data_IF_277804672731
#
_entry.id   IF_277804672731
#
_cell.length_a   1.000
_cell.length_b   1.000
_cell.length_c   1.000
_cell.angle_alpha   90.00
_cell.angle_beta   90.00
_cell.angle_gamma   90.00
#
_symmetry.space_group_name_H-M   'P 1'
#
loop_
_entity.id
_entity.type
_entity.pdbx_description
1 polymer ?
#
# COMPACT_ATOMS: atom_id res chain seq x y z
N UNK A 1 31.56 -50.49 10.30
CA UNK A 1 31.06 -49.60 9.08
C UNK A 1 30.29 -48.83 9.90
N UNK A 2 31.13 -47.16 9.97
CA UNK A 2 29.88 -46.33 10.46
C UNK A 2 29.62 -45.37 9.67
N UNK A 3 28.10 -45.42 8.53
CA UNK A 3 27.60 -44.65 8.17
C UNK A 3 27.08 -43.44 8.77
N UNK A 4 27.53 -42.42 8.18
CA UNK A 4 27.14 -41.15 8.39
C UNK A 4 25.56 -40.68 7.91
N UNK A 5 24.88 -40.68 8.95
CA UNK A 5 23.50 -40.13 8.62
C UNK A 5 23.64 -38.98 8.57
N UNK A 6 23.48 -38.50 7.13
CA UNK A 6 23.20 -37.25 6.95
C UNK A 6 21.58 -36.83 6.39
N UNK A 7 20.84 -36.34 7.90
CA UNK A 7 19.90 -35.49 7.98
C UNK A 7 19.36 -34.83 6.42
N UNK A 8 18.20 -35.49 6.18
CA UNK A 8 18.33 -34.65 4.16
C UNK A 8 17.58 -33.10 4.80
N UNK A 9 18.25 -32.41 5.12
CA UNK A 9 18.34 -31.14 5.19
C UNK A 9 17.02 -30.39 4.17
N UNK A 10 15.85 -30.66 4.37
CA UNK A 10 14.98 -29.72 3.23
C UNK A 10 15.23 -27.79 3.10
N UNK A 11 16.14 -27.87 2.41
CA UNK A 11 16.41 -26.61 1.63
C UNK A 11 15.12 -26.32 0.77
N UNK A 12 14.31 -25.83 2.02
CA UNK A 12 12.90 -24.88 1.77
C UNK A 12 13.66 -23.78 1.06
N UNK A 13 13.81 -23.98 -0.49
CA UNK A 13 14.39 -22.79 -1.07
C UNK A 13 13.48 -21.49 -0.45
N UNK A 14 14.37 -20.77 0.56
CA UNK A 14 13.57 -19.34 1.09
C UNK A 14 13.06 -18.88 0.19
N UNK A 15 12.15 -18.72 -0.53
CA UNK A 15 10.95 -18.12 -1.36
C UNK A 15 11.95 -17.00 -2.17
N UNK A 16 12.44 -17.31 -3.03
CA UNK A 16 13.58 -16.42 -3.57
C UNK A 16 12.95 -15.12 -3.61
N UNK A 17 14.04 -13.98 -3.31
CA UNK A 17 14.05 -12.68 -4.03
C UNK A 17 12.34 -12.50 -4.80
N UNK A 18 11.51 -12.33 -4.25
CA UNK A 18 10.47 -11.85 -5.03
C UNK A 18 10.56 -10.65 -4.93
N UNK A 19 11.29 -9.89 -6.09
CA UNK A 19 11.50 -8.36 -5.93
C UNK A 19 9.65 -7.84 -5.47
N UNK A 20 9.87 -7.68 -4.09
CA UNK A 20 8.09 -6.90 -3.87
C UNK A 20 8.36 -5.70 -4.90
N UNK A 21 7.69 -5.70 -6.37
CA UNK A 21 7.35 -4.52 -6.72
C UNK A 21 6.98 -3.18 -5.86
N UNK A 22 7.24 -2.69 -5.23
CA UNK A 22 6.91 -1.74 -4.38
C UNK A 22 6.80 -0.54 -5.19
N UNK A 23 5.88 0.07 -5.04
CA UNK A 23 4.87 1.13 -6.33
C UNK A 23 6.13 2.35 -6.19
N UNK A 24 6.28 3.15 -7.50
CA UNK A 24 7.52 4.01 -7.22
C UNK A 24 7.52 4.62 -6.75
N UNK A 25 8.52 5.49 -5.97
CA UNK A 25 8.33 6.49 -5.40
C UNK A 25 7.21 7.32 -5.79
N UNK A 26 7.94 8.27 -6.84
CA UNK A 26 7.18 9.19 -7.68
C UNK A 26 5.44 8.91 -7.88
N UNK A 27 5.17 7.95 -7.54
CA UNK A 27 3.72 7.81 -7.31
C UNK A 27 3.13 8.05 -5.76
N UNK A 28 3.92 8.28 -4.58
CA UNK A 28 3.47 8.42 -3.26
C UNK A 28 3.55 10.05 -3.53
N UNK A 29 5.15 10.74 -4.04
CA UNK A 29 5.42 11.89 -4.13
C UNK A 29 4.04 12.21 -4.78
N UNK A 30 3.49 12.03 -5.80
CA UNK A 30 2.34 12.41 -6.78
C UNK A 30 1.26 12.33 -5.67
N UNK A 31 1.26 11.30 -5.52
CA UNK A 31 -0.22 11.01 -3.89
C UNK A 31 -0.22 12.53 -3.13
N UNK A 32 1.07 12.98 -2.44
CA UNK A 32 1.09 13.48 -1.63
C UNK A 32 1.16 14.83 -2.02
N UNK A 33 1.57 15.24 -2.94
CA UNK A 33 1.50 16.57 -3.48
C UNK A 33 -0.22 16.58 -3.71
N UNK A 34 -0.92 15.89 -4.03
CA UNK A 34 -2.12 16.00 -4.26
C UNK A 34 -3.27 16.35 -3.05
N UNK A 35 -2.42 15.40 -1.88
CA UNK A 35 -2.94 15.67 -0.79
C UNK A 35 -2.49 17.13 0.08
N UNK A 36 -1.54 17.71 -0.26
CA UNK A 36 -1.12 18.97 0.08
C UNK A 36 -1.95 20.01 -0.94
N UNK A 37 -2.08 20.10 -2.19
CA UNK A 37 -2.85 20.53 -2.66
C UNK A 37 -4.50 20.71 -2.41
N UNK A 38 -5.08 19.45 -2.11
CA UNK A 38 -6.16 19.37 -1.06
C UNK A 38 -6.33 18.62 -0.37
N UNK A 39 -6.60 19.39 1.13
CA UNK A 39 -5.99 18.92 2.46
C UNK A 39 -7.96 17.66 2.52
N UNK A 40 -8.68 17.95 2.33
CA UNK A 40 -9.75 17.43 2.44
C UNK A 40 -9.76 15.66 1.89
N UNK A 41 -8.72 15.16 0.45
CA UNK A 41 -8.96 13.97 0.50
C UNK A 41 -8.01 13.12 1.17
N UNK A 42 -7.98 13.94 2.43
CA UNK A 42 -7.56 12.93 3.75
C UNK A 42 -8.43 12.13 4.08
N UNK A 43 -9.99 12.23 3.40
CA UNK A 43 -11.09 11.82 3.99
C UNK A 43 -11.11 10.26 3.15
N UNK A 44 -10.63 10.87 1.87
CA UNK A 44 -10.47 8.94 0.76
C UNK A 44 -9.42 8.26 1.27
N UNK A 45 -8.36 8.85 1.83
CA UNK A 45 -7.14 8.13 2.94
C UNK A 45 -7.87 7.40 3.57
N UNK A 46 -8.72 7.88 4.97
CA UNK A 46 -9.42 7.03 6.05
C UNK A 46 -10.55 6.04 5.57
N UNK A 47 -11.15 6.66 4.17
CA UNK A 47 -12.67 5.76 3.42
C UNK A 47 -11.29 4.58 3.53
N UNK A 48 -10.62 4.51 2.54
CA UNK A 48 -9.90 3.23 2.25
C UNK A 48 -9.00 2.51 2.87
N UNK A 49 -8.64 3.34 4.25
CA UNK A 49 -8.14 2.30 5.45
C UNK A 49 -9.06 1.63 5.68
N UNK A 50 -10.18 2.33 6.24
CA UNK A 50 -11.13 1.75 6.87
C UNK A 50 -11.89 0.24 6.51
N UNK A 51 -12.19 0.32 4.50
CA UNK A 51 -12.50 -0.19 3.62
C UNK A 51 -11.36 -1.49 3.72
N UNK A 52 -9.72 -1.50 3.74
CA UNK A 52 -9.02 -2.34 3.86
C UNK A 52 -8.93 -3.12 5.15
N UNK A 53 -9.48 -2.54 6.08
CA UNK A 53 -9.43 -3.35 7.87
C UNK A 53 -10.68 -3.79 7.63
N UNK A 54 -11.21 -3.64 7.43
CA UNK A 54 -12.73 -4.77 6.96
C UNK A 54 -12.74 -6.08 6.25
N UNK A 55 -11.56 -6.44 5.50
CA UNK A 55 -11.35 -7.71 4.57
C UNK A 55 -10.93 -8.59 5.85
N UNK A 56 -11.97 -9.78 5.73
CA UNK A 56 -12.04 -10.44 6.29
C UNK A 56 -10.10 -11.55 6.13
N UNK A 57 -10.11 -11.48 5.07
CA UNK A 57 -8.87 -12.46 4.57
C UNK A 57 -7.36 -11.38 4.23
N UNK A 58 -7.11 -10.52 5.21
CA UNK A 58 -5.95 -9.50 4.73
C UNK A 58 -4.96 -10.15 5.27
N UNK A 59 -3.59 -10.46 4.80
CA UNK A 59 -2.65 -10.68 5.49
C UNK A 59 -2.16 -10.17 6.29
N UNK A 60 -0.95 -11.10 7.28
CA UNK A 60 -0.63 -10.15 9.01
C UNK A 60 -0.01 -9.53 8.61
N UNK A 61 1.43 -9.00 7.37
CA UNK A 61 1.67 -8.00 7.06
C UNK A 61 1.35 -6.89 7.20
N UNK A 62 -0.33 -6.66 6.21
CA UNK A 62 -1.04 -5.51 5.77
C UNK A 62 -2.20 -5.22 6.94
N UNK A 63 -2.26 -6.47 7.81
CA UNK A 63 -3.08 -5.71 8.94
C UNK A 63 -1.68 -5.22 9.67
N UNK A 64 -0.75 -5.19 10.12
CA UNK A 64 0.47 -4.59 10.85
C UNK A 64 0.42 -3.14 10.24
N UNK A 65 0.42 -2.53 8.79
CA UNK A 65 0.78 -1.93 7.95
C UNK A 65 -0.78 -0.87 8.01
N UNK A 66 -1.79 -1.38 8.31
CA UNK A 66 -2.78 -0.55 8.43
C UNK A 66 -3.15 0.01 9.85
N UNK A 67 -2.79 -0.62 10.71
CA UNK A 67 -3.05 -0.70 12.24
C UNK A 67 -1.55 0.92 12.58
N UNK A 68 -0.84 0.97 11.68
CA UNK A 68 0.62 2.00 12.00
C UNK A 68 -0.14 3.08 11.04
N UNK A 69 -0.92 2.95 9.96
CA UNK A 69 -1.65 3.89 9.18
C UNK A 69 -2.39 4.62 9.91
N UNK A 70 -3.05 3.85 11.24
CA UNK A 70 -4.59 3.88 11.70
C UNK A 70 -3.57 5.00 13.19
N UNK A 71 -2.97 4.54 13.55
CA UNK A 71 -2.24 5.09 14.32
C UNK A 71 -1.96 6.42 14.25
N UNK A 72 -1.25 6.39 12.89
CA UNK A 72 -0.83 7.83 12.17
C UNK A 72 -1.84 9.08 12.31
N UNK A 73 -2.96 8.49 11.37
CA UNK A 73 -3.61 9.39 11.03
C UNK A 73 -4.90 9.84 12.17
N UNK A 74 -4.73 8.57 13.84
CA UNK A 74 -4.93 8.96 14.87
C UNK A 74 -4.71 10.34 15.75
N UNK A 75 -3.24 9.98 15.17
CA UNK A 75 -2.14 11.35 15.96
C UNK A 75 -2.15 12.57 14.67
N UNK A 76 -1.96 12.53 13.57
CA UNK A 76 -2.22 13.62 13.27
C UNK A 76 -3.16 13.68 12.10
N UNK A 77 -3.70 14.83 11.75
CA UNK A 77 -4.43 15.02 10.49
C UNK A 77 -3.91 16.19 9.37
N UNK A 78 -2.32 16.26 9.97
CA UNK A 78 -1.86 17.42 8.82
C UNK A 78 -1.23 16.52 7.78
N UNK A 79 -1.07 17.08 6.50
CA UNK A 79 -1.11 16.57 5.21
C UNK A 79 0.96 16.53 5.52
N UNK A 80 1.00 17.38 6.31
CA UNK A 80 2.82 17.64 6.03
C UNK A 80 3.31 16.50 6.81
N UNK A 81 2.50 16.06 8.02
CA UNK A 81 2.94 15.17 8.90
C UNK A 81 3.47 13.82 7.90
N UNK A 82 1.57 13.62 7.19
CA UNK A 82 1.57 12.32 6.74
C UNK A 82 2.88 12.29 5.95
N UNK A 83 2.96 13.17 5.10
CA UNK A 83 4.06 13.49 3.98
C UNK A 83 5.27 12.96 4.37
N UNK A 84 5.76 13.58 5.41
CA UNK A 84 7.36 13.50 6.58
C UNK A 84 6.72 11.77 6.70
N UNK A 85 6.34 11.28 7.55
CA UNK A 85 6.18 9.66 7.38
C UNK A 85 6.25 8.84 6.33
N UNK A 86 5.65 9.33 5.49
CA UNK A 86 5.59 8.27 4.11
C UNK A 86 6.74 8.27 3.17
N UNK A 87 7.99 9.49 3.23
CA UNK A 87 8.42 9.43 2.56
C UNK A 87 10.04 9.39 2.92
N UNK A 88 9.64 8.97 4.80
CA UNK A 88 10.96 9.16 5.59
C UNK A 88 11.71 7.67 4.79
N UNK A 89 12.93 8.15 5.11
CA UNK A 89 13.57 6.39 5.27
C UNK A 89 13.65 6.05 6.12
N UNK A 90 12.68 5.50 7.36
CA UNK A 90 12.85 4.91 7.72
C UNK A 90 11.52 3.50 7.78
N UNK A 91 11.78 2.53 8.59
CA UNK A 91 11.52 1.15 8.65
C UNK A 91 9.48 1.55 8.22
N UNK A 92 9.27 2.67 8.81
CA UNK A 92 7.40 3.00 8.98
C UNK A 92 7.39 3.36 7.56
N UNK A 93 8.33 4.56 7.12
CA UNK A 93 7.90 4.94 5.94
C UNK A 93 8.42 3.71 4.46
N UNK A 94 9.13 2.49 4.72
CA UNK A 94 9.02 1.49 3.85
C UNK A 94 8.17 0.41 3.93
N UNK A 95 7.58 0.84 5.27
CA UNK A 95 6.26 0.01 5.28
C UNK A 95 4.73 0.72 4.69
N UNK A 96 4.81 1.96 5.01
CA UNK A 96 3.52 2.86 4.65
C UNK A 96 3.86 2.64 2.75
N UNK A 97 4.96 2.57 2.24
CA UNK A 97 5.11 2.66 0.65
C UNK A 97 4.94 1.09 0.22
N UNK A 98 5.05 0.22 1.13
CA UNK A 98 4.57 -1.05 0.57
C UNK A 98 2.81 -1.36 0.94
N UNK A 99 2.12 -0.46 0.83
CA UNK A 99 0.36 0.12 0.94
C UNK A 99 0.12 0.88 -0.27
N UNK A 100 0.52 1.42 -1.27
CA UNK A 100 -0.44 2.26 -2.04
C UNK A 100 -1.51 2.47 -2.81
N UNK A 101 -2.36 1.02 -2.09
CA UNK A 101 -3.41 1.37 -2.39
C UNK A 101 -4.31 2.03 -1.25
N UNK A 102 -4.06 2.46 -0.07
CA UNK A 102 -4.36 3.62 0.24
C UNK A 102 -4.24 4.58 0.01
N UNK A 103 -3.56 5.14 -1.29
CA UNK A 103 -3.58 6.33 -1.74
C UNK A 103 -4.49 6.31 -2.86
N UNK A 104 -5.35 5.22 -3.16
CA UNK A 104 -6.23 4.97 -4.72
C UNK A 104 -7.40 6.00 -4.60
N UNK A 105 -7.53 6.88 -5.70
CA UNK A 105 -8.63 7.95 -5.67
C UNK A 105 -7.75 9.50 -5.44
N UNK A 106 -6.72 8.95 -4.81
CA UNK A 106 -5.85 10.69 -4.23
C UNK A 106 -5.73 11.32 -5.39
N UNK A 107 -4.64 10.72 -6.67
CA UNK A 107 -4.48 11.11 -7.55
C UNK A 107 -5.71 11.26 -8.66
N UNK A 108 -6.46 10.72 -9.13
CA UNK A 108 -7.78 10.47 -9.77
C UNK A 108 -8.71 11.32 -9.49
N UNK A 109 -8.84 12.36 -9.46
CA UNK A 109 -10.15 12.77 -9.22
C UNK A 109 -9.94 13.38 -10.93
N UNK A 110 -9.65 13.09 -12.04
CA UNK A 110 -9.69 13.67 -13.21
C UNK A 110 -9.93 12.29 -14.57
N UNK A 111 -10.10 11.10 -13.56
CA UNK A 111 -10.34 10.31 -14.56
C UNK A 111 -11.12 9.10 -14.49
N UNK A 112 -12.64 9.69 -14.00
CA UNK A 112 -14.02 9.00 -14.19
C UNK A 112 -15.28 10.04 -14.63
N UNK A 113 -14.59 10.34 -15.63
CA UNK A 113 -15.39 10.61 -16.80
C UNK A 113 -14.70 9.76 -18.46
N UNK A 114 -15.25 8.51 -18.49
CA UNK A 114 -15.08 8.16 -19.69
C UNK A 114 -14.29 6.80 -20.46
N UNK A 115 -14.73 6.04 -19.40
CA UNK A 115 -14.91 4.29 -19.87
C UNK A 115 -16.60 3.95 -20.14
N UNK A 116 -16.47 4.67 -21.37
CA UNK A 116 -17.92 3.95 -22.05
C UNK A 116 -17.52 2.72 -22.57
N UNK A 117 -18.10 2.04 -22.08
CA UNK A 117 -17.89 0.52 -22.96
C UNK A 117 -18.38 0.66 -24.32
N UNK A 118 -17.28 -0.17 -24.61
CA UNK A 118 -18.04 0.08 -26.38
C UNK A 118 -19.16 -1.75 -26.51
N UNK A 119 -20.51 -0.76 -26.43
CA UNK A 119 -21.69 -1.76 -27.09
C UNK A 119 -21.16 -2.48 -28.41
N UNK A 120 -20.86 -3.90 -28.36
CA UNK A 120 -20.60 -4.90 -29.49
C UNK A 120 -21.98 -4.38 -30.25
N UNK A 121 -22.27 -3.63 -30.77
CA UNK A 121 -23.43 -3.96 -32.07
C UNK A 121 -22.84 -4.81 -32.88
N UNK A 122 -23.63 -5.92 -33.27
CA UNK A 122 -24.21 -6.51 -34.37
C UNK A 122 -24.02 -6.02 -35.50
N UNK A 123 -23.89 -7.62 -35.82
CA UNK A 123 -23.76 -7.29 -37.60
C UNK A 123 -24.16 -8.78 -37.88
#
# INVERSE_FOLDING_TARGET
MTGKYYPFRSKTKRSGDREKTEAPLAYFEKALAALQANPEKVKTLKANLAHYEKQQFLPKSAKVALKRYSYLLALTNSVDEITKWVLQDSYEGQRFRQFPLIFKGVINDEFESGSQLPTKDEK
#
